data_IF_250962394134
#
_entry.id   IF_250962394134
#
_cell.length_a   1.000
_cell.length_b   1.000
_cell.length_c   1.000
_cell.angle_alpha   90.00
_cell.angle_beta   90.00
_cell.angle_gamma   90.00
#
_symmetry.space_group_name_H-M   'P 1'
#
loop_
_entity.id
_entity.type
_entity.pdbx_description
1 polymer ?
#
# COMPACT_ATOMS: atom_id res chain seq x y z
N UNK A 1 -12.80 -24.22 -11.36
CA UNK A 1 -12.50 -22.70 -11.53
C UNK A 1 -11.10 -22.24 -11.05
N UNK A 2 -10.84 -21.01 -12.12
CA UNK A 2 -9.50 -20.38 -11.36
C UNK A 2 -10.19 -19.35 -10.77
N UNK A 3 -9.66 -18.96 -9.91
CA UNK A 3 -9.72 -18.04 -8.93
C UNK A 3 -9.82 -16.26 -10.04
N UNK A 4 -10.44 -15.61 -9.58
CA UNK A 4 -10.18 -14.33 -10.32
C UNK A 4 -9.89 -13.45 -9.61
N UNK A 5 -8.44 -12.90 -9.58
CA UNK A 5 -7.54 -11.57 -8.53
C UNK A 5 -7.78 -10.17 -8.77
N UNK A 6 -7.94 -9.29 -8.51
CA UNK A 6 -8.47 -8.07 -9.02
C UNK A 6 -7.25 -7.28 -7.65
N UNK A 7 -6.70 -6.13 -8.35
CA UNK A 7 -6.11 -5.36 -7.58
C UNK A 7 -6.39 -3.75 -7.72
N UNK A 8 -6.84 -3.13 -6.02
CA UNK A 8 -7.78 -1.77 -6.19
C UNK A 8 -6.38 -1.13 -5.48
N UNK A 9 -6.64 0.47 -6.35
CA UNK A 9 -5.62 1.24 -5.07
C UNK A 9 -6.54 2.09 -5.27
N UNK A 10 -6.36 2.94 -4.17
CA UNK A 10 -7.47 3.82 -2.98
C UNK A 10 -6.81 4.82 -2.57
N UNK A 11 -6.78 6.37 -3.02
CA UNK A 11 -6.47 7.56 -2.03
C UNK A 11 -7.43 8.16 -1.09
N UNK A 12 -7.22 8.30 0.10
CA UNK A 12 -8.05 9.00 0.45
C UNK A 12 -8.36 10.68 0.33
N UNK A 13 -9.46 10.90 0.06
CA UNK A 13 -10.23 12.05 -0.64
C UNK A 13 -10.44 13.33 0.56
N UNK A 14 -11.04 12.57 1.61
CA UNK A 14 -11.04 13.34 2.97
C UNK A 14 -10.56 12.77 4.25
N UNK A 15 -10.23 13.96 4.66
CA UNK A 15 -9.28 13.49 6.17
C UNK A 15 -9.70 12.23 7.04
N UNK A 16 -11.08 11.76 7.12
CA UNK A 16 -11.67 11.74 8.04
C UNK A 16 -11.69 10.27 8.35
N UNK A 17 -11.37 9.33 7.26
CA UNK A 17 -11.46 7.91 6.90
C UNK A 17 -10.63 7.15 7.57
N UNK A 18 -11.45 6.50 8.70
CA UNK A 18 -10.00 5.27 9.40
C UNK A 18 -10.27 4.28 8.14
N UNK A 19 -9.35 3.68 8.66
CA UNK A 19 -8.73 1.65 7.70
C UNK A 19 -10.57 1.18 8.24
N UNK A 20 -10.89 0.96 9.41
CA UNK A 20 -12.15 0.05 9.54
C UNK A 20 -12.96 0.45 8.74
N UNK A 21 -13.76 2.01 8.58
CA UNK A 21 -14.37 2.30 8.27
C UNK A 21 -14.58 2.15 6.66
N UNK A 22 -13.11 2.60 5.90
CA UNK A 22 -12.95 2.37 4.26
C UNK A 22 -13.32 0.42 4.51
N UNK A 23 -12.85 -0.45 5.28
CA UNK A 23 -13.06 -1.79 4.77
C UNK A 23 -13.87 -2.18 5.02
N UNK A 24 -14.88 -1.47 6.06
CA UNK A 24 -16.43 -1.85 5.92
C UNK A 24 -17.05 -1.55 4.83
N UNK A 25 -16.52 -0.19 4.19
CA UNK A 25 -17.31 0.21 2.86
C UNK A 25 -16.98 -0.59 1.84
N UNK A 26 -15.85 -1.50 1.93
CA UNK A 26 -15.08 -1.78 0.38
C UNK A 26 -15.95 -3.14 0.33
N UNK A 27 -15.93 -4.24 1.68
CA UNK A 27 -16.69 -5.39 1.81
C UNK A 27 -18.03 -4.80 1.43
N UNK A 28 -18.72 -3.74 1.42
CA UNK A 28 -20.39 -3.80 1.32
C UNK A 28 -20.49 -3.61 0.00
N UNK A 29 -19.46 -2.76 -0.79
CA UNK A 29 -19.23 -2.65 -2.24
C UNK A 29 -19.26 -3.89 -3.34
N UNK A 30 -18.34 -4.65 -2.47
CA UNK A 30 -17.61 -6.23 -3.24
C UNK A 30 -18.83 -6.92 -2.81
N UNK A 31 -20.12 -7.00 -1.93
CA UNK A 31 -20.97 -7.91 -2.06
C UNK A 31 -21.95 -7.40 -2.82
N UNK A 32 -22.30 -6.05 -2.84
CA UNK A 32 -23.37 -5.52 -4.22
C UNK A 32 -22.82 -6.15 -5.60
N UNK A 33 -21.33 -6.26 -5.83
CA UNK A 33 -20.48 -7.03 -6.74
C UNK A 33 -20.90 -8.24 -7.40
N UNK A 34 -21.15 -8.80 -6.25
CA UNK A 34 -20.95 -10.87 -6.26
C UNK A 34 -19.57 -11.12 -6.32
N UNK A 35 -18.75 -10.13 -5.70
CA UNK A 35 -17.02 -10.02 -4.81
C UNK A 35 -17.28 -10.43 -3.42
N UNK A 36 -15.62 -11.23 -3.18
CA UNK A 36 -15.36 -11.36 -1.14
C UNK A 36 -13.97 -10.84 -1.19
N UNK A 37 -13.83 -9.71 -0.13
CA UNK A 37 -12.91 -9.28 -0.57
C UNK A 37 -12.02 -10.55 1.00
N UNK A 38 -10.89 -10.67 0.45
CA UNK A 38 -10.17 -11.73 1.16
C UNK A 38 -9.16 -11.36 2.31
N UNK A 39 -8.75 -10.06 2.01
CA UNK A 39 -7.59 -9.59 2.51
C UNK A 39 -7.83 -8.41 1.93
N UNK A 40 -7.35 -7.28 3.34
CA UNK A 40 -6.81 -5.41 3.17
C UNK A 40 -5.59 -5.10 3.84
N UNK A 41 -4.84 -4.67 3.30
CA UNK A 41 -3.54 -4.44 4.36
C UNK A 41 -3.83 -2.40 3.57
N UNK A 42 -3.48 -1.70 4.88
CA UNK A 42 -2.81 -0.45 4.66
C UNK A 42 -1.20 -0.78 4.57
N UNK A 43 -0.98 -0.11 3.19
CA UNK A 43 0.43 -0.18 3.29
C UNK A 43 1.15 1.87 3.31
N UNK A 44 2.17 1.56 4.31
CA UNK A 44 2.25 2.71 4.74
C UNK A 44 3.53 2.81 3.69
N UNK A 45 3.46 3.80 3.35
CA UNK A 45 4.76 4.38 2.36
C UNK A 45 5.55 4.96 3.17
N UNK A 46 6.62 3.91 4.11
CA UNK A 46 8.02 4.19 4.86
C UNK A 46 8.92 3.15 3.62
N UNK A 47 8.94 4.16 2.90
CA UNK A 47 10.28 4.11 1.67
C UNK A 47 10.71 4.99 1.68
N UNK A 48 11.43 6.11 1.83
CA UNK A 48 12.12 7.36 1.04
C UNK A 48 13.12 7.74 2.36
N UNK A 49 14.19 6.45 2.79
CA UNK A 49 15.24 6.86 2.99
C UNK A 49 16.74 6.31 2.24
N UNK A 50 16.68 6.42 1.19
CA UNK A 50 17.78 5.83 0.34
C UNK A 50 19.20 6.71 1.03
N UNK A 51 20.16 6.18 1.82
CA UNK A 51 21.29 6.59 2.27
C UNK A 51 22.31 5.31 1.33
N UNK A 52 22.36 5.98 -0.32
CA UNK A 52 23.13 5.10 -0.99
C UNK A 52 24.64 6.42 -0.94
N UNK A 53 25.22 6.56 0.38
CA UNK A 53 26.34 7.38 -0.31
C UNK A 53 27.38 6.25 -0.39
N UNK A 54 27.78 6.31 -1.66
CA UNK A 54 29.42 5.94 -2.67
C UNK A 54 30.20 6.09 -1.89
N UNK A 55 30.94 5.04 -1.40
CA UNK A 55 32.56 5.39 -1.28
C UNK A 55 32.51 5.60 -2.91
N UNK A 56 34.14 5.82 -3.27
CA UNK A 56 35.30 5.76 -2.65
C UNK A 56 36.37 7.12 -2.65
N UNK A 57 36.57 7.82 -1.97
CA UNK A 57 37.52 8.73 -2.31
C UNK A 57 38.71 9.04 -1.19
N UNK A 58 39.91 8.80 -2.41
CA UNK A 58 41.33 9.45 -1.90
C UNK A 58 42.12 8.47 -1.04
N UNK A 59 43.08 8.07 -1.60
CA UNK A 59 44.56 7.83 -1.55
C UNK A 59 45.15 9.80 -0.51
N UNK A 60 45.62 9.37 0.35
CA UNK A 60 46.62 9.95 0.65
C UNK A 60 47.32 9.41 1.84
N UNK A 61 49.05 8.90 1.66
CA UNK A 61 49.82 8.67 1.82
C UNK A 61 50.27 9.49 2.89
N UNK A 62 51.13 9.93 4.45
CA UNK A 62 52.19 10.29 5.02
C UNK A 62 52.42 9.24 6.47
#
# INVERSE_FOLDING_TARGET
>A
MREKIFRISLEPVNEHITTDALLRKLRLMAAGCGLRVNSAELIDNQDDTTTDVAGPTGSSQE
#
